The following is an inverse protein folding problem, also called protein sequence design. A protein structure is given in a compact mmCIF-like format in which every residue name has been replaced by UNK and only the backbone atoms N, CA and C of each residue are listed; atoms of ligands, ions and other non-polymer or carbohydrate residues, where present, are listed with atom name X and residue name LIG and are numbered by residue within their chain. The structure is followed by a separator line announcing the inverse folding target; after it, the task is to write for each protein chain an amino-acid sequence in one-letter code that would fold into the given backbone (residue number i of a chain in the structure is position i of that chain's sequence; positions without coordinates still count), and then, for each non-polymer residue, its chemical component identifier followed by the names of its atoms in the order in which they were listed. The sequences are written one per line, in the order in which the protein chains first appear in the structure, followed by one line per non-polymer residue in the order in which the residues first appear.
data_IF_272978468700
#
_entry.id   IF_272978468700
#
_cell.length_a   1.000
_cell.length_b   1.000
_cell.length_c   1.000
_cell.angle_alpha   90.00
_cell.angle_beta   90.00
_cell.angle_gamma   90.00
#
_symmetry.space_group_name_H-M   'P 1'
#
loop_
_entity.id
_entity.type
_entity.pdbx_description
1 polymer ?
#
# COMPACT_ATOMS: atom_id res chain seq x y z
N UNK A 1 -9.04 5.94 15.55
CA UNK A 1 -10.26 5.34 15.90
C UNK A 1 -11.02 5.04 15.27
N UNK A 2 -11.66 4.02 14.80
CA UNK A 2 -13.32 3.73 14.59
C UNK A 2 -13.73 3.27 15.79
N UNK A 3 -14.70 3.66 15.92
CA UNK A 3 -15.44 3.36 17.01
C UNK A 3 -17.26 2.66 16.14
N UNK A 4 -16.91 1.46 15.18
CA UNK A 4 -18.06 1.29 14.82
C UNK A 4 -18.07 -0.22 14.99
N UNK A 5 -18.36 -1.11 15.59
CA UNK A 5 -19.46 -2.86 15.07
C UNK A 5 -18.00 -3.68 14.84
N UNK A 6 -17.83 -4.69 16.23
CA UNK A 6 -17.60 -5.59 15.46
C UNK A 6 -18.17 -7.29 14.24
N UNK A 7 -18.47 -6.32 13.36
CA UNK A 7 -19.51 -7.02 12.23
C UNK A 7 -18.08 -6.65 11.10
N UNK A 8 -17.64 -7.56 10.63
CA UNK A 8 -17.09 -7.46 9.13
C UNK A 8 -17.65 -6.89 8.41
N UNK A 9 -16.56 -6.23 7.83
CA UNK A 9 -16.87 -4.86 6.76
C UNK A 9 -17.44 -5.79 5.70
N UNK A 10 -18.24 -4.89 4.61
CA UNK A 10 -18.87 -5.89 3.86
C UNK A 10 -18.22 -6.06 2.42
N UNK A 11 -17.99 -6.95 1.44
CA UNK A 11 -17.20 -6.74 0.11
C UNK A 11 -17.59 -5.77 -0.82
N UNK A 12 -16.65 -4.93 -1.26
CA UNK A 12 -16.88 -4.30 -2.31
C UNK A 12 -17.01 -4.81 -3.44
N UNK A 13 -18.16 -4.33 -4.27
CA UNK A 13 -19.04 -4.74 -5.63
C UNK A 13 -18.04 -4.83 -6.77
N UNK A 14 -17.57 -5.80 -7.19
CA UNK A 14 -16.59 -6.18 -8.26
C UNK A 14 -15.30 -6.35 -7.92
N UNK A 15 -14.60 -6.63 -6.52
CA UNK A 15 -13.72 -6.38 -5.84
C UNK A 15 -13.66 -7.87 -4.50
N UNK A 16 -15.07 -8.64 -4.79
CA UNK A 16 -15.18 -9.73 -3.86
C UNK A 16 -13.90 -10.66 -3.34
N UNK A 17 -13.04 -10.84 -4.56
CA UNK A 17 -12.11 -11.52 -4.07
C UNK A 17 -11.19 -11.19 -3.15
N UNK A 18 -11.08 -9.24 -3.08
CA UNK A 18 -9.90 -8.89 -2.38
C UNK A 18 -10.51 -8.68 -0.77
N UNK A 19 -9.64 -9.11 0.50
CA UNK A 19 -9.85 -8.42 1.36
C UNK A 19 -9.61 -7.09 1.66
N UNK A 20 -10.41 -6.84 3.02
CA UNK A 20 -10.24 -4.92 3.33
C UNK A 20 -8.88 -4.64 3.53
N UNK A 21 -7.75 -6.02 3.55
CA UNK A 21 -6.16 -5.07 3.73
C UNK A 21 -5.30 -4.77 2.74
N UNK A 22 -6.19 -5.72 2.05
CA UNK A 22 -5.68 -5.96 0.05
C UNK A 22 -6.16 -4.48 -0.43
N UNK A 23 -7.35 -4.27 -0.23
CA UNK A 23 -7.72 -3.12 -0.75
C UNK A 23 -7.19 -1.88 -0.46
N UNK A 24 -7.09 -1.67 1.06
CA UNK A 24 -6.68 -0.47 1.68
C UNK A 24 -5.27 -0.12 1.16
N UNK A 25 -4.18 -1.22 0.56
CA UNK A 25 -2.94 -1.19 0.42
C UNK A 25 -3.26 -0.81 -1.37
N UNK A 26 -3.81 -1.31 -2.25
CA UNK A 26 -4.55 -1.00 -3.40
C UNK A 26 -4.72 0.36 -3.86
N UNK A 27 -5.86 0.95 -3.03
CA UNK A 27 -6.67 2.12 -2.85
C UNK A 27 -5.17 3.16 -2.33
N UNK A 28 -4.35 2.84 -1.36
CA UNK A 28 -2.91 3.85 -1.14
C UNK A 28 -2.18 3.92 -2.46
N UNK A 29 -2.28 3.06 -3.16
CA UNK A 29 -0.94 2.47 -4.35
C UNK A 29 -1.76 3.48 -5.73
N UNK A 30 -3.02 3.65 -5.66
CA UNK A 30 -4.23 4.69 -6.45
C UNK A 30 -4.35 5.76 -6.48
N UNK A 31 -4.30 6.40 -5.22
CA UNK A 31 -3.70 8.10 -5.02
C UNK A 31 -2.66 8.04 -5.11
N UNK A 32 -1.48 7.39 -5.65
CA UNK A 32 -0.58 8.06 -6.48
C UNK A 32 -0.41 7.58 -8.12
N UNK A 33 -1.24 7.08 -8.59
CA UNK A 33 -1.07 7.14 -9.81
C UNK A 33 -1.52 8.43 -11.13
N UNK A 34 -0.20 8.89 -11.04
CA UNK A 34 -0.39 10.18 -12.04
C UNK A 34 0.39 9.84 -12.97
N UNK A 35 0.21 10.80 -13.93
CA UNK A 35 1.16 11.20 -15.02
C UNK A 35 1.89 12.45 -15.54
N UNK A 36 1.80 13.48 -15.91
CA UNK A 36 2.37 14.54 -16.40
C UNK A 36 2.95 15.18 -15.11
N UNK A 37 4.30 15.00 -14.98
CA UNK A 37 4.60 15.37 -13.52
C UNK A 37 5.39 17.26 -13.92
N UNK A 38 4.96 17.86 -12.56
CA UNK A 38 6.35 19.30 -12.96
C UNK A 38 7.60 18.31 -12.57
N UNK A 39 8.71 18.73 -13.24
CA UNK A 39 9.76 18.53 -13.16
C UNK A 39 10.42 18.94 -11.89
N UNK A 40 10.19 20.44 -11.02
CA UNK A 40 10.29 21.28 -10.26
C UNK A 40 9.93 20.65 -8.85
N UNK A 41 8.95 20.00 -8.85
CA UNK A 41 8.35 19.24 -7.91
C UNK A 41 9.58 18.45 -7.08
N UNK A 42 9.50 19.19 -5.84
CA UNK A 42 10.46 18.75 -4.88
C UNK A 42 10.27 17.23 -3.99
N UNK A 43 8.85 16.95 -4.58
CA UNK A 43 8.66 15.46 -3.76
C UNK A 43 8.74 13.88 -5.22
N UNK A 44 9.11 13.03 -4.40
CA UNK A 44 9.38 12.30 -4.65
C UNK A 44 8.07 11.63 -6.11
N UNK A 45 8.53 11.49 -7.05
CA UNK A 45 7.18 10.69 -8.12
C UNK A 45 6.28 9.46 -7.54
N UNK A 46 4.90 9.56 -8.01
CA UNK A 46 4.35 8.86 -7.09
C UNK A 46 4.25 7.24 -7.01
N UNK A 47 5.13 7.07 -8.25
CA UNK A 47 5.26 5.21 -8.07
C UNK A 47 6.52 5.08 -7.09
N UNK A 48 7.36 6.35 -7.18
CA UNK A 48 8.18 6.00 -5.47
C UNK A 48 7.59 6.19 -4.83
N UNK A 49 6.57 6.99 -4.17
CA UNK A 49 5.81 7.70 -2.99
C UNK A 49 4.85 6.06 -2.36
N UNK A 50 4.45 5.49 -3.99
CA UNK A 50 4.06 4.07 -3.60
C UNK A 50 4.92 3.14 -2.95
N UNK A 51 5.93 2.87 -4.19
CA UNK A 51 6.57 1.94 -4.05
C UNK A 51 7.82 1.45 -2.66
N UNK A 52 8.00 3.30 -2.68
CA UNK A 52 9.18 2.48 -1.56
C UNK A 52 8.65 2.43 -0.16
N UNK A 53 7.52 3.29 0.21
CA UNK A 53 6.58 3.21 1.40
C UNK A 53 6.25 2.05 1.78
N UNK A 54 5.63 1.17 0.69
CA UNK A 54 4.88 -0.16 0.88
C UNK A 54 6.27 -1.37 1.23
N UNK A 55 7.31 -1.05 0.96
CA UNK A 55 8.45 -1.83 0.42
C UNK A 55 8.83 -1.98 2.69
N UNK A 56 9.03 -0.88 3.09
CA UNK A 56 9.11 -0.52 4.01
C UNK A 56 8.11 -0.86 5.47
N UNK A 57 6.64 -1.02 4.93
CA UNK A 57 5.59 -1.39 5.82
C UNK A 57 5.54 -3.48 5.98
N UNK A 58 5.77 -3.60 7.04
CA UNK A 58 5.57 -5.00 7.17
C UNK A 58 4.71 -5.96 6.60
N UNK A 59 3.13 -5.18 6.99
CA UNK A 59 1.88 -5.30 7.03
C UNK A 59 1.89 -5.72 5.37
N UNK A 60 2.36 -4.69 4.20
CA UNK A 60 1.73 -5.09 3.11
C UNK A 60 2.50 -6.34 2.72
N UNK A 61 4.04 -6.55 3.28
CA UNK A 61 4.25 -7.83 2.80
C UNK A 61 3.54 -9.13 3.09
N UNK A 62 2.88 -9.08 4.40
CA UNK A 62 2.27 -9.97 4.80
C UNK A 62 0.94 -10.24 3.99
N UNK A 63 0.08 -9.06 3.78
CA UNK A 63 -1.47 -8.79 3.05
C UNK A 63 -1.14 -9.53 1.79
N UNK A 64 -0.16 -9.49 1.13
CA UNK A 64 0.14 -9.88 -0.27
C UNK A 64 0.71 -11.32 -0.32
N UNK A 65 1.10 -11.69 0.70
CA UNK A 65 2.05 -13.11 1.08
C UNK A 65 3.41 -12.93 0.23
N UNK A 66 3.96 -12.13 0.36
CA UNK A 66 5.26 -11.58 -0.34
C UNK A 66 6.65 -12.46 0.33
N UNK A 67 7.42 -13.11 -1.09
CA UNK A 67 8.45 -14.01 -0.56
C UNK A 67 9.44 -12.83 0.36
N UNK A 68 10.02 -13.97 1.04
CA UNK A 68 11.79 -13.08 1.54
C UNK A 68 12.31 -12.67 0.75
N UNK A 69 12.90 -11.74 0.69
CA UNK A 69 14.05 -11.07 -0.12
C UNK A 69 13.23 -10.49 -1.64
N UNK A 70 11.81 -10.59 -1.82
CA UNK A 70 11.34 -10.13 -2.98
C UNK A 70 11.13 -8.44 -3.17
N UNK A 71 11.54 -8.02 -4.52
CA UNK A 71 11.52 -6.43 -4.57
C UNK A 71 10.43 -5.89 -3.45
N UNK A 72 9.21 -6.21 -3.30
CA UNK A 72 8.90 -5.56 -2.29
C UNK A 72 8.48 -6.28 -0.72
N UNK A 73 9.49 -6.72 -0.80
CA UNK A 73 9.93 -7.18 0.84
C UNK A 73 11.23 -7.82 0.84
N UNK A 74 11.77 -6.61 0.98
CA UNK A 74 13.70 -6.71 1.54
C UNK A 74 13.55 -6.94 2.82
N UNK A 75 14.77 -7.26 2.98
CA UNK A 75 15.39 -7.89 4.40
C UNK A 75 15.59 -6.24 5.21
N UNK A 76 16.29 -5.92 4.76
CA UNK A 76 16.01 -3.95 5.26
C UNK A 76 15.33 -3.28 4.96
N UNK A 77 14.57 -2.77 6.12
CA UNK A 77 13.73 -1.87 5.91
C UNK A 77 14.04 -0.59 6.65
N UNK A 78 13.29 0.63 6.40
CA UNK A 78 13.52 2.18 6.77
C UNK A 78 12.32 2.21 7.69
N UNK A 79 12.62 2.14 9.58
CA UNK A 79 11.72 3.20 10.40
C UNK A 79 12.11 4.07 10.82
N UNK A 80 11.75 5.35 11.22
CA UNK A 80 11.57 6.42 11.47
C UNK A 80 10.52 7.29 12.87
N UNK A 81 9.75 6.30 12.93
CA UNK A 81 8.28 6.16 13.60
C UNK A 81 8.68 5.55 14.43
#
# INVERSE_FOLDING_TARGET
MASRGDAPEPALPGFEEFTPEELFFMTYANTWCNGLRNPNDEHPPGETRSKVVSQNMKEFSKTFACPKKAPMNPDERCSIW
#
